data_IF_120714646348
#
_entry.id   IF_120714646348
#
_cell.length_a   1.000
_cell.length_b   1.000
_cell.length_c   1.000
_cell.angle_alpha   90.00
_cell.angle_beta   90.00
_cell.angle_gamma   90.00
#
_symmetry.space_group_name_H-M   'P 1'
#
loop_
_entity.id
_entity.type
_entity.pdbx_description
1 polymer ?
#
# COMPACT_ATOMS: atom_id res chain seq x y z
N UNK A 1 36.62 23.20 14.77
CA UNK A 1 36.60 21.51 15.31
C UNK A 1 37.82 20.87 14.74
N UNK A 2 38.28 19.44 15.99
CA UNK A 2 39.36 18.95 15.67
C UNK A 2 39.71 18.73 14.68
N UNK A 3 40.07 17.80 14.00
CA UNK A 3 40.75 16.69 12.56
C UNK A 3 39.82 15.55 12.94
N UNK A 4 39.67 14.83 13.96
CA UNK A 4 39.20 13.81 14.53
C UNK A 4 37.54 13.73 14.06
N UNK A 5 37.09 14.78 14.69
CA UNK A 5 35.35 14.65 14.20
C UNK A 5 35.31 15.02 12.83
N UNK A 6 35.92 15.75 12.30
CA UNK A 6 35.73 15.75 10.23
C UNK A 6 35.59 14.05 10.10
N UNK A 7 36.84 13.47 10.77
CA UNK A 7 36.97 11.96 9.99
C UNK A 7 35.85 11.08 9.84
N UNK A 8 35.42 11.75 11.47
CA UNK A 8 34.34 10.52 11.85
C UNK A 8 32.89 11.07 10.92
N UNK A 9 32.67 11.92 11.09
CA UNK A 9 31.51 12.17 9.87
C UNK A 9 31.90 12.10 8.39
N UNK A 10 32.76 12.00 7.92
CA UNK A 10 33.04 11.70 6.35
C UNK A 10 32.60 9.76 6.76
N UNK A 11 33.74 9.29 7.21
CA UNK A 11 33.36 7.81 7.48
C UNK A 11 31.62 7.46 7.84
N UNK A 12 31.17 7.93 8.69
CA UNK A 12 29.46 8.02 8.72
C UNK A 12 28.71 8.22 7.64
N UNK A 13 28.96 9.37 6.67
CA UNK A 13 29.03 9.44 5.53
C UNK A 13 28.71 8.82 4.19
N UNK A 14 30.12 7.59 4.09
CA UNK A 14 30.35 6.91 3.28
C UNK A 14 29.59 5.66 3.86
N UNK A 15 29.74 5.19 5.00
CA UNK A 15 28.67 4.18 5.43
C UNK A 15 27.60 4.33 5.17
N UNK A 16 26.93 5.25 5.34
CA UNK A 16 25.68 5.55 5.22
C UNK A 16 25.29 5.56 3.35
N UNK A 17 25.79 6.10 2.79
CA UNK A 17 26.00 6.07 1.40
C UNK A 17 26.56 4.03 0.59
N UNK A 18 27.13 3.44 1.23
CA UNK A 18 27.35 2.61 1.12
C UNK A 18 26.17 1.11 1.62
N UNK A 19 25.54 1.58 2.52
CA UNK A 19 24.54 1.04 2.99
C UNK A 19 22.95 1.28 1.99
N UNK A 20 23.09 2.37 1.52
CA UNK A 20 21.88 3.07 0.49
C UNK A 20 22.24 2.23 -1.11
N UNK A 21 23.68 1.89 -1.31
CA UNK A 21 23.87 1.28 -2.80
C UNK A 21 23.99 0.42 -2.42
N UNK A 22 23.96 -0.51 -0.99
CA UNK A 22 23.96 -2.26 -1.26
C UNK A 22 22.36 -2.48 -1.15
N UNK A 23 21.39 -1.71 -0.87
CA UNK A 23 20.03 -2.07 -0.78
C UNK A 23 19.73 -1.62 -2.16
N UNK A 24 20.07 -0.98 -3.04
CA UNK A 24 19.53 -0.58 -4.56
C UNK A 24 20.12 -2.19 -5.04
N UNK A 25 21.60 -2.12 -4.96
CA UNK A 25 22.23 -3.56 -5.27
C UNK A 25 21.76 -4.81 -5.30
N UNK A 26 21.54 -4.98 -4.04
CA UNK A 26 20.50 -6.64 -3.85
C UNK A 26 19.63 -6.47 -4.56
N UNK A 27 18.72 -5.41 -5.23
CA UNK A 27 17.57 -5.80 -5.77
C UNK A 27 17.61 -5.75 -7.81
N UNK A 28 18.80 -6.71 -7.77
CA UNK A 28 19.30 -7.40 -9.20
C UNK A 28 19.89 -9.23 -9.03
N UNK A 29 18.91 -9.34 -9.39
CA UNK A 29 18.68 -11.09 -9.78
C UNK A 29 18.04 -11.79 -8.89
N UNK A 30 16.68 -11.81 -9.30
CA UNK A 30 16.48 -13.32 -9.69
C UNK A 30 14.91 -13.24 -10.03
N UNK A 31 14.94 -13.49 -11.14
CA UNK A 31 13.27 -13.93 -12.69
C UNK A 31 12.69 -14.87 -12.27
N UNK A 32 12.50 -15.05 -10.95
CA UNK A 32 10.28 -16.00 -10.91
C UNK A 32 9.75 -14.37 -10.47
N UNK A 33 9.21 -13.81 -11.05
CA UNK A 33 8.25 -13.18 -10.95
C UNK A 33 6.59 -13.22 -9.82
N UNK A 34 6.20 -12.83 -9.46
CA UNK A 34 5.33 -13.02 -8.43
C UNK A 34 4.51 -14.02 -9.78
N UNK A 35 4.44 -14.95 -9.02
CA UNK A 35 3.06 -15.90 -9.41
C UNK A 35 1.95 -15.80 -9.13
N UNK A 36 0.99 -15.35 -10.37
CA UNK A 36 -0.14 -14.93 -10.35
C UNK A 36 -0.91 -16.07 -9.72
N UNK A 37 -1.87 -16.11 -9.64
CA UNK A 37 -2.65 -17.30 -8.89
C UNK A 37 -3.74 -17.76 -9.71
N UNK A 38 -4.17 -18.58 -10.17
CA UNK A 38 -4.94 -18.79 -11.10
C UNK A 38 -6.39 -18.85 -10.56
N UNK A 39 -6.97 -18.54 -11.74
CA UNK A 39 -8.54 -18.11 -11.43
C UNK A 39 -9.26 -19.08 -10.69
N UNK A 40 -8.44 -19.91 -10.64
CA UNK A 40 -9.33 -21.71 -10.02
C UNK A 40 -9.19 -21.50 -8.79
N UNK A 41 -8.23 -20.59 -7.86
CA UNK A 41 -8.47 -20.79 -6.58
C UNK A 41 -8.90 -19.72 -5.56
N UNK A 42 -9.58 -19.00 -6.69
CA UNK A 42 -11.10 -17.73 -6.42
C UNK A 42 -12.26 -18.35 -6.71
N UNK A 43 -12.96 -18.94 -6.19
CA UNK A 43 -14.16 -18.94 -6.25
C UNK A 43 -15.34 -17.74 -7.17
N UNK A 44 -15.11 -17.57 -7.89
CA UNK A 44 -15.63 -16.03 -8.16
C UNK A 44 -17.44 -16.37 -8.55
N UNK A 45 -18.07 -15.46 -8.07
CA UNK A 45 -19.47 -15.40 -8.21
C UNK A 45 -19.58 -14.93 -9.80
N UNK A 46 -20.00 -15.63 -10.89
CA UNK A 46 -20.20 -14.72 -12.48
C UNK A 46 -20.82 -13.71 -12.06
N UNK A 47 -21.41 -12.96 -11.42
CA UNK A 47 -22.37 -11.91 -11.43
C UNK A 47 -21.04 -10.84 -11.14
N UNK A 48 -19.81 -11.12 -10.07
CA UNK A 48 -19.21 -10.43 -10.10
C UNK A 48 -17.64 -10.11 -10.90
N UNK A 49 -17.72 -11.09 -12.00
CA UNK A 49 -16.73 -10.99 -13.02
C UNK A 49 -16.25 -9.53 -13.89
N UNK A 50 -16.96 -8.47 -13.25
CA UNK A 50 -16.02 -7.34 -14.33
C UNK A 50 -15.36 -6.47 -13.55
N UNK A 51 -15.80 -6.88 -11.63
CA UNK A 51 -15.24 -5.85 -10.99
C UNK A 51 -13.67 -6.81 -10.54
N UNK A 52 -13.20 -7.89 -10.77
CA UNK A 52 -11.80 -8.54 -10.86
C UNK A 52 -11.01 -8.29 -12.01
N UNK A 53 -11.49 -7.41 -12.79
CA UNK A 53 -10.39 -6.97 -14.02
C UNK A 53 -9.68 -5.84 -13.43
N UNK A 54 -10.14 -4.91 -12.32
CA UNK A 54 -9.09 -3.98 -11.82
C UNK A 54 -8.15 -4.26 -10.56
N UNK A 55 -8.02 -5.56 -10.67
CA UNK A 55 -7.39 -6.29 -9.53
C UNK A 55 -6.45 -7.94 -9.78
N UNK A 56 -5.18 -7.67 -9.51
CA UNK A 56 -4.62 -8.93 -9.33
C UNK A 56 -4.11 -9.77 -7.98
N UNK A 57 -4.11 -11.16 -8.00
CA UNK A 57 -4.17 -11.69 -6.76
C UNK A 57 -2.26 -12.62 -6.96
N UNK A 58 -2.02 -12.10 -6.02
CA UNK A 58 -0.39 -12.28 -6.44
C UNK A 58 0.28 -13.42 -5.01
N UNK A 59 1.02 -14.19 -5.31
CA UNK A 59 1.67 -14.57 -4.36
C UNK A 59 3.07 -13.73 -4.02
N UNK A 60 3.26 -13.34 -2.99
CA UNK A 60 4.46 -13.00 -1.77
C UNK A 60 5.47 -13.89 -2.03
N UNK A 61 7.07 -13.43 -2.29
CA UNK A 61 8.00 -14.12 -2.20
C UNK A 61 8.39 -14.10 -0.67
N UNK A 62 9.06 -14.94 -0.24
CA UNK A 62 9.63 -15.75 0.99
C UNK A 62 10.48 -14.66 1.72
N UNK A 63 11.27 -13.80 1.10
CA UNK A 63 12.34 -12.72 1.44
C UNK A 63 11.68 -11.65 2.04
N UNK A 64 10.57 -11.11 0.97
CA UNK A 64 9.46 -10.24 1.27
C UNK A 64 8.45 -10.42 2.82
N UNK A 65 8.08 -11.72 2.73
CA UNK A 65 7.14 -12.12 3.51
C UNK A 65 8.02 -11.54 5.05
N UNK A 66 9.71 -12.34 5.19
CA UNK A 66 10.54 -12.34 6.43
C UNK A 66 10.75 -10.88 6.51
N UNK A 67 10.61 -10.28 5.70
CA UNK A 67 11.12 -8.34 6.02
C UNK A 67 9.22 -7.85 6.59
N UNK A 68 8.93 -8.26 6.23
CA UNK A 68 7.27 -7.36 6.83
C UNK A 68 7.24 -8.01 8.18
N UNK A 69 7.45 -9.46 8.28
CA UNK A 69 7.44 -10.29 9.63
C UNK A 69 8.15 -9.32 10.91
N UNK A 70 9.33 -9.13 10.01
CA UNK A 70 10.60 -8.11 11.03
C UNK A 70 9.91 -6.57 11.46
N UNK A 71 9.50 -6.49 10.12
CA UNK A 71 8.45 -5.03 10.46
C UNK A 71 7.07 -5.06 11.25
N UNK A 72 6.20 -5.82 11.63
CA UNK A 72 5.41 -6.14 11.98
C UNK A 72 5.19 -6.54 13.67
N UNK A 73 6.61 -7.39 13.77
CA UNK A 73 6.85 -8.40 14.87
C UNK A 73 6.20 -9.37 15.46
N UNK A 74 5.81 -9.88 14.47
CA UNK A 74 4.85 -11.32 14.93
C UNK A 74 5.25 -12.19 13.17
N UNK A 75 4.91 -13.95 13.15
CA UNK A 75 5.00 -14.30 12.20
C UNK A 75 3.63 -14.57 11.70
N UNK A 76 3.77 -14.27 10.24
CA UNK A 76 2.47 -14.49 9.12
C UNK A 76 2.26 -15.93 8.77
N UNK A 77 1.21 -16.59 8.94
CA UNK A 77 0.61 -17.64 8.63
C UNK A 77 0.73 -18.00 7.18
N UNK A 78 -0.24 -16.85 6.28
CA UNK A 78 -0.69 -16.60 5.17
C UNK A 78 -0.38 -15.11 4.32
N UNK A 79 0.24 -14.92 2.87
CA UNK A 79 0.10 -13.46 2.44
C UNK A 79 0.62 -14.01 1.32
N UNK A 80 -0.49 -12.29 0.94
CA UNK A 80 -1.10 -12.37 -0.91
C UNK A 80 -1.06 -10.82 -1.00
N UNK A 81 -0.55 -10.45 -2.10
CA UNK A 81 -0.72 -9.25 -2.84
C UNK A 81 -1.35 -9.10 -3.70
N UNK A 82 -2.48 -7.93 -3.45
CA UNK A 82 -3.59 -7.33 -4.38
C UNK A 82 -2.87 -6.68 -4.99
N UNK A 83 -2.50 -6.37 -6.27
CA UNK A 83 -1.85 -5.02 -7.16
C UNK A 83 -3.58 -4.48 -7.99
N UNK A 84 -3.25 -3.54 -7.78
CA UNK A 84 -4.33 -2.89 -8.64
C UNK A 84 -3.94 -2.26 -10.27
N UNK A 85 -5.10 -3.16 -10.96
CA UNK A 85 -4.83 -2.76 -11.88
C UNK A 85 -5.30 -1.55 -12.48
N UNK A 86 -4.43 -0.20 -12.17
CA UNK A 86 -5.03 1.07 -12.45
C UNK A 86 -4.53 0.99 -14.26
N UNK A 87 -5.29 1.19 -14.76
CA UNK A 87 -5.35 1.47 -16.29
C UNK A 87 -5.06 3.47 -16.15
N UNK A 88 -3.79 3.66 -15.80
CA UNK A 88 -3.88 5.01 -15.58
C UNK A 88 -3.82 5.99 -17.27
N UNK A 89 -5.62 6.08 -17.30
CA UNK A 89 -6.41 6.49 -17.74
C UNK A 89 -6.76 7.92 -17.21
N UNK A 90 -6.12 8.41 -16.54
CA UNK A 90 -6.99 9.86 -15.92
C UNK A 90 -6.18 10.91 -17.09
N UNK A 91 -7.85 10.76 -17.40
CA UNK A 91 -8.17 12.25 -18.31
C UNK A 91 -7.93 13.67 -17.39
N UNK A 92 -7.31 14.59 -18.09
CA UNK A 92 -7.12 15.68 -17.74
C UNK A 92 -8.30 16.33 -17.70
N UNK A 93 -9.07 17.20 -16.55
CA UNK A 93 -10.59 17.30 -16.32
C UNK A 93 -10.61 18.84 -16.80
N UNK A 94 -11.57 19.74 -17.25
CA UNK A 94 -11.52 21.01 -17.28
C UNK A 94 -12.17 21.42 -16.04
N UNK A 95 -11.32 22.57 -15.67
CA UNK A 95 -11.55 23.14 -14.00
C UNK A 95 -11.38 24.59 -14.10
N UNK A 96 -12.74 25.64 -13.17
CA UNK A 96 -12.87 26.60 -13.08
C UNK A 96 -11.66 26.62 -12.22
N UNK A 97 -10.77 26.92 -12.41
CA UNK A 97 -9.59 27.80 -11.19
C UNK A 97 -9.36 29.16 -11.29
N UNK A 98 -10.66 29.70 -10.60
CA UNK A 98 -10.58 31.07 -10.28
C UNK A 98 -9.85 31.31 -9.49
N UNK A 99 -9.03 30.78 -9.15
CA UNK A 99 -7.39 31.58 -7.66
C UNK A 99 -6.26 31.47 -8.21
N UNK A 100 -6.29 30.65 -9.66
CA UNK A 100 -5.00 30.67 -10.58
C UNK A 100 -4.37 30.18 -9.68
N UNK A 101 -4.46 28.80 -9.02
CA UNK A 101 -3.49 28.08 -8.42
C UNK A 101 -2.92 27.02 -9.57
N UNK A 102 -1.47 26.84 -9.49
CA UNK A 102 -0.72 25.42 -10.05
C UNK A 102 -0.02 24.91 -9.10
N UNK A 103 0.18 23.82 -9.33
CA UNK A 103 1.04 22.54 -8.80
C UNK A 103 1.97 22.55 -8.86
N UNK A 104 3.09 22.62 -8.56
CA UNK A 104 4.66 22.63 -8.80
C UNK A 104 5.76 22.31 -8.00
N UNK A 105 6.88 21.89 -8.19
CA UNK A 105 7.78 21.01 -7.63
C UNK A 105 7.23 19.70 -7.18
N UNK A 106 6.16 18.51 -7.89
CA UNK A 106 5.99 17.44 -7.70
C UNK A 106 7.33 16.53 -7.45
N UNK A 107 6.98 16.15 -6.11
CA UNK A 107 8.21 14.43 -5.99
C UNK A 107 7.18 13.72 -5.63
N UNK A 108 7.68 12.44 -6.11
CA UNK A 108 7.37 10.64 -5.42
C UNK A 108 8.03 10.89 -4.23
N UNK A 109 7.87 10.92 -2.70
CA UNK A 109 8.73 10.90 -2.14
C UNK A 109 8.47 9.38 -1.74
N UNK A 110 7.88 8.14 -1.46
CA UNK A 110 7.94 6.68 -1.02
C UNK A 110 6.81 6.14 -1.75
N UNK A 111 6.98 5.14 -1.83
CA UNK A 111 6.56 3.36 -1.58
C UNK A 111 6.78 3.27 -0.23
N UNK A 112 5.79 2.85 0.07
CA UNK A 112 5.55 2.54 1.59
C UNK A 112 4.15 1.58 2.03
N UNK A 113 4.23 0.51 2.86
CA UNK A 113 2.71 0.07 3.40
C UNK A 113 2.12 0.79 4.38
N UNK A 114 1.14 1.09 4.72
CA UNK A 114 0.44 1.41 5.75
C UNK A 114 0.44 0.46 6.35
N UNK A 115 1.13 0.15 7.37
CA UNK A 115 0.59 -0.71 9.16
C UNK A 115 -0.51 -0.08 9.85
N UNK A 116 -0.71 1.47 10.02
CA UNK A 116 -2.11 1.76 10.54
C UNK A 116 -3.14 3.01 9.99
N UNK A 117 -3.93 3.23 10.59
CA UNK A 117 -4.73 4.43 9.87
C UNK A 117 -6.15 3.80 9.51
N UNK A 118 -6.95 4.38 8.75
CA UNK A 118 -8.08 4.57 8.54
C UNK A 118 -8.50 3.55 7.81
N UNK A 119 -7.53 3.23 6.62
CA UNK A 119 -7.94 2.59 5.09
C UNK A 119 -7.20 0.84 5.73
N UNK A 120 -6.71 0.56 6.89
CA UNK A 120 -6.56 -0.54 7.24
C UNK A 120 -7.88 -1.62 7.56
N UNK A 121 -8.21 -2.26 6.81
CA UNK A 121 -8.78 -3.42 7.45
C UNK A 121 -8.49 -4.28 8.15
N UNK A 122 -9.50 -4.99 9.45
CA UNK A 122 -8.78 -5.76 10.29
C UNK A 122 -10.16 -6.87 10.29
N UNK A 123 -10.25 -8.48 10.26
CA UNK A 123 -11.30 -9.39 11.11
C UNK A 123 -10.66 -10.04 11.72
N UNK A 124 -11.33 -10.75 12.72
CA UNK A 124 -10.99 -11.09 13.53
C UNK A 124 -11.84 -12.68 13.83
N UNK A 125 -11.31 -13.34 13.73
CA UNK A 125 -11.92 -14.74 13.86
C UNK A 125 -11.57 -15.58 15.43
N UNK A 126 -11.93 -15.49 16.69
CA UNK A 126 -12.02 -15.99 17.64
C UNK A 126 -11.87 -17.86 18.06
N UNK A 127 -11.65 -18.53 16.85
CA UNK A 127 -12.21 -20.13 17.37
C UNK A 127 -11.97 -20.82 18.40
N UNK A 128 -12.82 -20.98 19.21
CA UNK A 128 -12.99 -21.87 20.05
C UNK A 128 -13.53 -23.43 20.26
N UNK A 129 -13.75 -23.28 19.34
CA UNK A 129 -14.57 -24.84 18.98
C UNK A 129 -12.86 -26.10 18.46
N UNK A 130 -13.44 -27.19 18.29
CA UNK A 130 -13.19 -28.21 17.65
C UNK A 130 -12.95 -28.40 16.18
N UNK A 131 -14.40 -27.53 15.82
CA UNK A 131 -14.65 -27.36 14.64
C UNK A 131 -13.83 -26.22 13.56
N UNK A 132 -13.14 -26.52 11.91
CA UNK A 132 -13.15 -25.47 11.18
C UNK A 132 -13.84 -24.18 11.67
N UNK A 133 -13.47 -22.60 11.59
CA UNK A 133 -14.14 -21.54 11.40
C UNK A 133 -13.74 -21.60 10.04
N UNK A 134 -14.00 -19.87 9.68
CA UNK A 134 -13.99 -19.62 8.73
C UNK A 134 -14.16 -17.93 8.53
N UNK A 135 -13.31 -17.28 8.17
CA UNK A 135 -13.52 -15.67 8.02
C UNK A 135 -13.50 -15.72 6.03
N UNK A 136 -14.74 -14.59 6.33
CA UNK A 136 -15.11 -14.28 4.95
C UNK A 136 -14.56 -12.88 5.33
N UNK A 137 -13.70 -12.54 3.40
CA UNK A 137 -13.34 -11.10 3.26
C UNK A 137 -14.59 -10.60 1.82
N UNK A 138 -15.03 -10.06 2.17
CA UNK A 138 -15.86 -9.42 0.76
C UNK A 138 -15.04 -8.11 0.43
N UNK A 139 -16.55 -7.35 -0.16
CA UNK A 139 -15.75 -6.27 -0.86
C UNK A 139 -14.72 -5.19 0.38
N UNK A 140 -13.79 -4.59 -0.02
CA UNK A 140 -13.24 -3.28 0.60
C UNK A 140 -13.00 -2.16 -0.98
N UNK A 141 -12.64 -0.82 -0.10
CA UNK A 141 -12.58 -0.08 -0.74
C UNK A 141 -11.44 0.90 -0.18
N UNK A 142 -10.29 0.96 -0.88
CA UNK A 142 -9.23 1.40 -0.97
C UNK A 142 -9.19 3.07 -1.74
N UNK A 143 -8.78 3.60 -0.63
CA UNK A 143 -9.08 5.11 -1.51
C UNK A 143 -7.34 6.06 -1.50
N UNK A 144 -7.41 6.63 -2.95
CA UNK A 144 -6.61 7.81 -2.80
C UNK A 144 -6.99 8.94 -1.86
N UNK A 145 -6.14 9.59 -1.30
CA UNK A 145 -6.47 10.93 -0.57
C UNK A 145 -5.36 11.81 -0.56
N UNK A 146 -5.66 12.97 -0.01
CA UNK A 146 -5.02 14.47 -0.39
C UNK A 146 -4.74 14.99 0.72
N UNK A 147 -4.04 15.82 1.57
CA UNK A 147 -4.22 16.68 2.45
C UNK A 147 -3.33 18.21 1.96
N UNK A 148 -4.05 19.35 1.75
CA UNK A 148 -3.64 20.54 1.69
C UNK A 148 -4.47 21.32 2.66
N UNK A 149 -3.62 22.76 3.15
CA UNK A 149 -4.00 23.55 3.76
C UNK A 149 -4.87 25.12 3.34
N UNK A 150 -5.22 25.23 1.96
CA UNK A 150 -5.83 25.91 1.26
C UNK A 150 -7.30 25.25 0.62
N UNK A 151 -8.31 25.96 0.25
CA UNK A 151 -9.14 25.56 -0.06
C UNK A 151 -8.75 25.39 -2.01
N UNK A 152 -8.43 24.41 -2.17
CA UNK A 152 -8.28 24.28 -3.50
C UNK A 152 -8.79 23.27 -4.72
N UNK A 153 -9.35 23.37 -5.37
CA UNK A 153 -10.11 21.91 -6.41
C UNK A 153 -9.38 20.58 -6.72
N UNK A 154 -9.60 19.91 -6.04
CA UNK A 154 -9.19 18.68 -5.79
C UNK A 154 -8.85 17.57 -7.67
N UNK A 155 -9.79 18.43 -8.27
CA UNK A 155 -8.76 18.33 -9.90
C UNK A 155 -7.89 18.88 -10.17
N UNK A 156 -7.37 20.11 -9.63
CA UNK A 156 -6.74 21.12 -10.01
C UNK A 156 -5.24 19.91 -10.00
N UNK A 157 -5.35 19.49 -8.42
CA UNK A 157 -4.35 18.47 -7.90
C UNK A 157 -4.40 17.34 -8.64
N UNK A 158 -5.42 16.39 -9.22
CA UNK A 158 -5.66 15.76 -9.51
C UNK A 158 -4.97 15.78 -11.15
N UNK A 159 -4.97 16.86 -11.85
CA UNK A 159 -4.90 16.95 -13.41
C UNK A 159 -3.23 17.35 -13.43
N UNK A 160 -2.58 17.86 -11.96
CA UNK A 160 -1.11 18.00 -11.85
C UNK A 160 0.14 16.76 -11.76
N UNK A 161 -0.68 15.90 -10.93
CA UNK A 161 -0.10 14.57 -10.35
C UNK A 161 -0.36 13.62 -11.47
N UNK A 162 -1.36 13.79 -12.00
CA UNK A 162 -2.09 12.41 -13.29
C UNK A 162 -2.65 11.61 -12.75
N UNK A 163 -3.69 11.64 -12.04
CA UNK A 163 -4.20 10.84 -10.98
C UNK A 163 -5.32 11.42 -10.14
N UNK A 164 -6.76 10.37 -10.09
CA UNK A 164 -7.46 11.40 -9.26
C UNK A 164 -7.27 11.24 -7.85
N UNK A 165 -7.47 11.84 -7.23
CA UNK A 165 -7.03 11.70 -5.74
C UNK A 165 -7.73 11.61 -5.03
N UNK A 166 -9.00 11.56 -5.11
CA UNK A 166 -10.44 11.47 -4.75
C UNK A 166 -10.66 9.88 -4.95
N UNK A 167 -9.93 8.93 -5.27
CA UNK A 167 -10.20 7.57 -6.17
C UNK A 167 -11.03 6.60 -5.17
N UNK A 168 -11.82 5.87 -5.30
CA UNK A 168 -11.73 4.80 -4.48
C UNK A 168 -12.06 3.43 -5.43
N UNK A 169 -11.11 2.72 -5.06
CA UNK A 169 -11.05 1.60 -5.36
C UNK A 169 -11.57 0.56 -4.99
N UNK A 170 -12.76 -0.19 -5.07
CA UNK A 170 -13.48 -1.39 -5.06
C UNK A 170 -12.77 -2.40 -5.42
N UNK A 171 -12.44 -3.44 -4.31
CA UNK A 171 -11.95 -4.52 -4.18
C UNK A 171 -12.95 -5.73 -4.02
N UNK A 172 -13.51 -6.58 -4.76
CA UNK A 172 -14.44 -7.74 -4.36
C UNK A 172 -13.46 -8.87 -4.17
N UNK A 173 -13.06 -9.31 -2.73
CA UNK A 173 -12.27 -10.44 -2.64
C UNK A 173 -12.38 -11.88 -2.63
N UNK A 174 -14.06 -11.57 -2.15
CA UNK A 174 -14.54 -13.43 -2.21
C UNK A 174 -13.57 -14.48 -1.22
N UNK A 175 -12.94 -14.13 -0.48
CA UNK A 175 -11.88 -15.42 0.27
C UNK A 175 -12.37 -15.23 1.14
N UNK A 176 -12.74 -16.99 1.57
CA UNK A 176 -12.44 -17.45 2.18
C UNK A 176 -11.27 -17.92 3.47
N UNK A 177 -11.19 -17.57 4.71
CA UNK A 177 -9.73 -17.72 5.57
C UNK A 177 -9.98 -19.09 6.21
N UNK A 178 -9.93 -20.20 5.86
CA UNK A 178 -10.08 -21.26 6.88
C UNK A 178 -9.34 -21.29 8.17
N UNK A 179 -9.90 -21.17 9.45
CA UNK A 179 -9.52 -21.41 11.03
C UNK A 179 -9.78 -22.40 11.56
N UNK A 180 -9.07 -23.03 11.91
CA UNK A 180 -8.41 -24.63 12.51
C UNK A 180 -9.23 -24.24 13.87
N UNK A 181 -9.82 -25.68 14.40
CA UNK A 181 -10.42 -25.78 15.85
C UNK A 181 -9.27 -24.98 16.45
N UNK A 182 -9.72 -24.32 17.45
CA UNK A 182 -8.93 -23.71 19.00
C UNK A 182 -7.48 -22.91 18.44
N UNK A 183 -8.22 -22.03 17.58
CA UNK A 183 -7.51 -21.19 16.40
C UNK A 183 -8.01 -20.12 17.12
N UNK A 184 -6.87 -18.53 17.30
CA UNK A 184 -7.01 -17.09 17.21
C UNK A 184 -6.64 -17.08 16.01
N UNK A 185 -7.22 -16.05 14.96
CA UNK A 185 -6.66 -15.89 13.55
C UNK A 185 -7.35 -13.99 13.20
N UNK A 186 -6.39 -13.63 12.69
CA UNK A 186 -6.44 -12.07 12.36
C UNK A 186 -6.27 -11.65 10.94
N UNK A 187 -6.96 -11.51 10.09
CA UNK A 187 -6.80 -11.20 8.94
C UNK A 187 -6.85 -9.27 8.93
N UNK A 188 -5.37 -8.96 8.56
CA UNK A 188 -5.17 -7.21 8.14
C UNK A 188 -5.18 -7.33 6.68
N UNK A 189 -5.77 -6.18 6.46
CA UNK A 189 -5.15 -5.63 4.85
C UNK A 189 -4.91 -4.64 4.56
N UNK A 190 -3.11 -4.04 4.24
CA UNK A 190 -2.66 -3.09 4.50
C UNK A 190 -2.69 -2.17 3.38
N UNK A 191 -3.20 -1.28 2.78
CA UNK A 191 -2.61 -0.42 1.58
C UNK A 191 -0.95 -0.35 1.38
N UNK A 192 -0.76 -0.71 -0.03
CA UNK A 192 0.31 0.05 -0.44
C UNK A 192 0.25 1.33 -1.17
N UNK A 193 1.13 2.07 -1.19
CA UNK A 193 0.88 3.73 -1.60
C UNK A 193 2.16 4.27 -2.10
N UNK A 194 2.00 5.08 -2.98
CA UNK A 194 2.67 5.99 -3.01
C UNK A 194 2.63 7.37 -2.64
N UNK A 195 3.55 8.06 -2.02
CA UNK A 195 3.41 9.34 -1.35
C UNK A 195 3.75 10.33 -1.95
N UNK A 196 3.54 11.59 -2.75
CA UNK A 196 4.15 12.52 -3.33
C UNK A 196 3.72 13.95 -2.63
N UNK A 197 4.75 14.47 -2.58
CA UNK A 197 4.69 16.02 -2.00
C UNK A 197 4.93 17.00 -3.21
N UNK A 198 4.29 18.59 -2.99
CA UNK A 198 3.56 19.12 -4.06
C UNK A 198 3.72 20.91 -3.37
N UNK A 199 3.86 21.60 -4.32
CA UNK A 199 3.68 23.30 -3.55
C UNK A 199 2.59 23.89 -4.52
N UNK A 200 2.06 24.47 -3.87
CA UNK A 200 0.74 25.04 -4.54
C UNK A 200 1.40 26.58 -4.53
N UNK A 201 1.13 26.90 -5.63
CA UNK A 201 1.67 28.48 -6.42
C UNK A 201 0.21 29.44 -6.55
N UNK A 202 0.51 30.66 -6.27
CA UNK A 202 -0.69 31.91 -6.71
C UNK A 202 0.34 33.02 -7.50
N UNK A 203 0.19 33.02 -8.66
CA UNK A 203 0.24 34.06 -9.17
C UNK A 203 2.02 34.20 -9.45
N UNK A 204 2.74 32.89 -9.38
CA UNK A 204 3.88 32.52 -9.43
C UNK A 204 4.85 32.37 -7.72
N UNK A 205 4.27 32.66 -6.85
CA UNK A 205 4.66 32.67 -5.64
C UNK A 205 3.93 31.63 -4.47
N UNK A 206 4.93 30.57 -4.11
CA UNK A 206 4.21 29.75 -3.03
C UNK A 206 3.56 30.06 -1.80
N UNK A 207 2.69 29.36 -2.41
CA UNK A 207 1.56 29.87 -0.72
C UNK A 207 1.32 28.46 0.49
N UNK A 208 1.21 27.58 -0.06
CA UNK A 208 1.45 26.46 0.70
C UNK A 208 2.10 25.14 0.08
N UNK A 209 2.18 24.06 0.94
CA UNK A 209 2.88 22.86 0.35
C UNK A 209 1.73 21.78 0.49
N UNK A 210 1.66 20.76 -0.51
CA UNK A 210 0.28 19.43 0.01
C UNK A 210 1.15 18.11 -0.10
N UNK A 211 0.34 17.36 -0.05
CA UNK A 211 0.66 15.87 -0.30
C UNK A 211 -0.46 15.23 -0.71
N UNK A 212 -0.12 14.00 -1.53
CA UNK A 212 -1.31 12.99 -2.11
C UNK A 212 -1.09 11.75 -2.10
N UNK A 213 -1.60 10.86 -1.58
CA UNK A 213 -1.55 9.20 -1.60
C UNK A 213 -1.91 8.56 -2.68
N UNK A 214 -1.44 7.88 -3.21
CA UNK A 214 -2.18 6.98 -4.77
C UNK A 214 -1.99 5.78 -3.97
N UNK A 215 -3.17 5.09 -4.06
CA UNK A 215 -2.87 3.59 -3.15
C UNK A 215 -2.61 2.46 -5.25
N UNK A 216 -1.78 2.24 -4.87
CA UNK A 216 -1.57 1.00 -6.11
C UNK A 216 -1.60 -0.72 -5.74
N UNK A 217 -1.84 -0.72 -4.55
CA UNK A 217 -2.11 -2.08 -4.11
C UNK A 217 -2.11 -2.50 -2.64
N UNK A 218 -1.98 -3.92 -2.19
CA UNK A 218 -2.69 -4.40 -0.58
C UNK A 218 -1.92 -4.90 -0.69
N UNK A 219 -1.15 -5.33 0.51
CA UNK A 219 -1.39 -6.46 0.98
C UNK A 219 -2.31 -7.08 2.42
N UNK A 220 -2.98 -8.80 1.90
CA UNK A 220 -3.63 -9.50 2.55
C UNK A 220 -2.78 -9.96 3.70
N UNK A 221 -2.85 -10.13 4.90
CA UNK A 221 -1.81 -11.03 5.85
C UNK A 221 -2.81 -11.47 7.00
N UNK A 222 -2.96 -12.61 6.96
CA UNK A 222 -3.24 -13.70 7.62
C UNK A 222 -2.44 -14.08 8.66
N UNK A 223 -2.73 -14.24 10.21
CA UNK A 223 -1.69 -14.22 11.39
C UNK A 223 -2.63 -15.25 12.11
N UNK A 224 -2.05 -16.93 12.33
CA UNK A 224 -2.63 -17.65 13.30
C UNK A 224 -2.00 -17.72 14.29
N UNK A 225 -3.08 -18.13 15.41
CA UNK A 225 -2.11 -18.69 17.17
C UNK A 225 -3.16 -19.49 17.38
N UNK A 226 -2.12 -20.62 17.53
CA UNK A 226 -2.98 -21.92 18.86
C UNK A 226 -3.21 -21.39 19.96
N UNK A 227 -4.20 -22.15 20.42
CA UNK A 227 -4.48 -21.53 21.77
C UNK A 227 -4.19 -22.89 22.67
N UNK A 228 -3.50 -22.00 23.38
CA UNK A 228 -2.63 -23.11 24.51
C UNK A 228 -4.10 -23.41 25.42
N UNK A 229 -4.28 -24.51 25.59
CA UNK A 229 -5.47 -24.91 26.85
C UNK A 229 -4.98 -24.83 28.40
N UNK A 230 -5.42 -23.50 28.71
CA UNK A 230 -5.13 -23.52 30.35
C UNK A 230 -5.52 -24.20 31.21
#
# INVERSE_FOLDING_TARGET
>A
MKPLMKNLIILFGVIFLALVFFERSSYKSHSDGPKVLSHNEIKVDEENYESNKNFEILEVPSDKKKQMEGSLGYEISDIKYIRLLDKDDYTKKEVKNKEAYTIENISEVRNAIEFSGHDVYQSICDNKKDEEARIKIGEKILKNDYMVDLPIDAKIISNALGFDVEKKNKIYLNLEIKVEGKTFAIVNIFPEINDYEFEIHKEGEKKSEGNAKKVVGAYLIVRKEERNEV
#
